data_IF_711616198360
#
_entry.id   IF_711616198360
#
_cell.length_a   1.000
_cell.length_b   1.000
_cell.length_c   1.000
_cell.angle_alpha   90.00
_cell.angle_beta   90.00
_cell.angle_gamma   90.00
#
_symmetry.space_group_name_H-M   'P 1'
#
loop_
_entity.id
_entity.type
_entity.pdbx_description
1 polymer ?
#
# COMPACT_ATOMS: atom_id res chain seq x y z
N UNK A 1 24.52 -57.64 -37.14
CA UNK A 1 23.74 -57.37 -35.94
C UNK A 1 23.74 -55.92 -35.20
N UNK A 2 23.38 -54.89 -35.30
CA UNK A 2 22.11 -53.93 -34.87
C UNK A 2 22.22 -53.79 -33.42
N UNK A 3 21.94 -52.16 -33.26
CA UNK A 3 21.42 -51.97 -31.72
C UNK A 3 22.73 -51.25 -31.29
N UNK A 4 22.81 -50.15 -30.53
CA UNK A 4 21.74 -48.97 -30.38
C UNK A 4 22.21 -48.00 -30.19
N UNK A 5 22.20 -47.05 -30.75
CA UNK A 5 21.92 -45.30 -30.20
C UNK A 5 21.21 -44.48 -29.52
N UNK A 6 21.84 -44.41 -28.59
CA UNK A 6 20.96 -44.19 -27.31
C UNK A 6 20.55 -42.60 -26.84
N UNK A 7 19.64 -42.50 -27.52
CA UNK A 7 18.35 -41.29 -26.89
C UNK A 7 18.80 -40.06 -26.10
N UNK A 8 18.89 -39.15 -27.59
CA UNK A 8 19.62 -37.35 -27.24
C UNK A 8 17.44 -37.23 -26.69
N UNK A 9 17.66 -36.75 -25.56
CA UNK A 9 16.35 -35.79 -25.04
C UNK A 9 16.06 -34.89 -25.72
N UNK A 10 15.77 -34.64 -26.70
CA UNK A 10 14.97 -33.18 -27.49
C UNK A 10 14.47 -32.83 -26.27
N UNK A 11 14.53 -31.41 -26.36
CA UNK A 11 13.93 -30.29 -25.08
C UNK A 11 13.45 -30.00 -26.48
N UNK A 12 12.07 -30.13 -26.65
CA UNK A 12 10.96 -29.48 -27.27
C UNK A 12 11.15 -28.13 -27.01
N UNK A 13 11.66 -27.21 -28.10
CA UNK A 13 11.19 -25.93 -28.34
C UNK A 13 9.72 -25.14 -28.79
N UNK A 14 9.26 -25.00 -27.62
CA UNK A 14 7.83 -24.49 -28.24
C UNK A 14 7.70 -23.70 -29.58
N UNK A 15 6.86 -23.99 -30.29
CA UNK A 15 6.72 -23.50 -31.62
C UNK A 15 6.78 -22.12 -31.34
N UNK A 16 6.60 -21.32 -32.45
CA UNK A 16 7.31 -20.02 -32.55
C UNK A 16 5.68 -18.99 -32.23
N UNK A 17 4.82 -19.37 -32.22
CA UNK A 17 3.52 -18.97 -32.16
C UNK A 17 3.42 -19.02 -30.66
N UNK A 18 3.33 -20.01 -29.91
CA UNK A 18 3.44 -20.07 -28.02
C UNK A 18 4.65 -19.70 -27.86
N UNK A 19 5.70 -19.53 -28.24
CA UNK A 19 7.02 -18.54 -27.61
C UNK A 19 6.50 -16.73 -27.48
N UNK A 20 5.81 -16.76 -28.69
CA UNK A 20 5.23 -15.03 -29.21
C UNK A 20 4.28 -15.03 -28.31
N UNK A 21 3.33 -16.18 -27.54
CA UNK A 21 1.95 -16.18 -26.97
C UNK A 21 2.37 -15.56 -25.68
N UNK A 22 3.78 -16.37 -25.28
CA UNK A 22 4.20 -16.03 -23.58
C UNK A 22 4.65 -15.23 -23.95
N UNK A 23 5.81 -14.41 -24.49
CA UNK A 23 6.28 -13.43 -24.26
C UNK A 23 4.88 -12.03 -24.19
N UNK A 24 4.26 -12.10 -25.21
CA UNK A 24 3.19 -11.40 -24.89
C UNK A 24 2.53 -11.32 -24.15
N UNK A 25 2.43 -12.54 -22.86
CA UNK A 25 1.64 -12.75 -21.44
C UNK A 25 2.49 -11.84 -20.77
N UNK A 26 4.30 -11.77 -20.63
CA UNK A 26 5.26 -11.44 -19.74
C UNK A 26 4.91 -10.11 -20.15
N UNK A 27 5.17 -9.19 -20.92
CA UNK A 27 5.09 -7.97 -21.35
C UNK A 27 3.94 -7.20 -20.92
N UNK A 28 2.65 -7.75 -20.79
CA UNK A 28 1.48 -7.66 -20.05
C UNK A 28 1.58 -7.40 -19.03
N UNK A 29 2.10 -8.92 -18.06
CA UNK A 29 2.35 -8.60 -16.54
C UNK A 29 3.42 -7.54 -16.23
N UNK A 30 4.27 -7.37 -17.04
CA UNK A 30 5.39 -6.81 -16.63
C UNK A 30 4.60 -4.64 -16.57
N UNK A 31 3.88 -4.58 -17.92
CA UNK A 31 3.17 -3.05 -17.60
C UNK A 31 2.33 -2.91 -16.38
N UNK A 32 1.40 -4.09 -16.02
CA UNK A 32 0.19 -4.09 -15.28
C UNK A 32 1.31 -4.21 -13.86
N UNK A 33 2.68 -4.52 -13.49
CA UNK A 33 3.80 -4.16 -12.48
C UNK A 33 3.56 -3.02 -12.64
N UNK A 34 4.52 -2.33 -13.64
CA UNK A 34 4.74 -0.68 -13.32
C UNK A 34 3.67 -0.05 -13.29
N UNK A 35 2.38 -0.04 -13.96
CA UNK A 35 1.50 1.13 -13.45
C UNK A 35 0.90 1.08 -12.23
N UNK A 36 0.89 -0.31 -11.09
CA UNK A 36 0.77 -0.14 -10.02
C UNK A 36 1.75 0.31 -9.09
N UNK A 37 2.95 -0.02 -9.58
CA UNK A 37 3.93 0.79 -9.09
C UNK A 37 3.84 2.28 -9.12
N UNK A 38 3.34 2.47 -10.39
CA UNK A 38 3.72 4.27 -10.29
C UNK A 38 2.48 5.13 -9.85
N UNK A 39 1.34 4.50 -9.67
CA UNK A 39 0.09 4.32 -8.95
C UNK A 39 0.45 4.86 -7.15
N UNK A 40 1.31 3.67 -6.75
CA UNK A 40 1.85 3.48 -5.46
C UNK A 40 2.52 5.10 -4.97
N UNK A 41 3.65 5.18 -5.94
CA UNK A 41 4.52 6.04 -6.10
C UNK A 41 3.91 7.85 -6.16
N UNK A 42 2.95 7.60 -6.98
CA UNK A 42 2.04 9.31 -6.99
C UNK A 42 1.76 9.40 -5.48
N UNK A 43 0.94 8.45 -4.90
CA UNK A 43 0.43 8.21 -4.05
C UNK A 43 1.26 8.51 -2.84
N UNK A 44 2.63 8.08 -2.66
CA UNK A 44 3.57 8.04 -1.94
C UNK A 44 4.29 9.93 -1.28
N UNK A 45 4.25 10.33 -2.57
CA UNK A 45 4.59 11.44 -2.81
C UNK A 45 3.81 12.59 -2.49
N UNK A 46 2.71 12.50 -2.88
CA UNK A 46 0.94 13.11 -2.06
C UNK A 46 0.82 12.82 -0.91
N UNK A 47 1.39 12.07 -0.16
CA UNK A 47 1.84 11.63 1.02
C UNK A 47 2.77 12.66 1.29
N UNK A 48 3.90 12.35 1.07
CA UNK A 48 5.23 13.30 0.94
C UNK A 48 5.03 14.63 1.52
N UNK A 49 4.22 15.41 0.50
CA UNK A 49 4.14 16.37 0.18
C UNK A 49 2.86 17.10 1.53
N UNK A 50 2.20 16.18 1.46
CA UNK A 50 0.29 16.13 2.90
C UNK A 50 1.03 16.06 3.85
N UNK A 51 1.98 15.36 4.74
CA UNK A 51 2.53 15.19 5.94
C UNK A 51 4.24 16.13 6.21
N UNK A 52 4.97 16.72 5.24
CA UNK A 52 5.65 17.48 5.38
C UNK A 52 5.38 18.99 5.74
N UNK A 53 4.07 19.22 4.80
CA UNK A 53 3.21 20.99 5.05
C UNK A 53 2.02 21.25 5.96
N UNK A 54 2.49 20.26 7.06
CA UNK A 54 1.25 19.95 8.24
C UNK A 54 1.85 21.47 9.02
N UNK A 55 1.00 22.14 9.13
CA UNK A 55 0.82 23.38 10.02
C UNK A 55 -0.11 23.01 11.40
N UNK A 56 0.28 23.67 12.20
CA UNK A 56 0.05 23.20 13.69
C UNK A 56 -1.53 24.18 13.75
N UNK A 57 -2.62 23.62 13.95
CA UNK A 57 -3.71 24.28 14.44
C UNK A 57 -4.80 24.14 15.32
N UNK A 58 -5.27 24.77 15.75
CA UNK A 58 -6.01 24.57 17.46
C UNK A 58 -5.38 24.19 18.33
N UNK A 59 -5.14 23.37 19.24
CA UNK A 59 -4.76 22.52 20.28
C UNK A 59 -2.98 22.34 19.80
N UNK A 60 -2.49 23.16 19.10
CA UNK A 60 -1.31 22.69 18.69
C UNK A 60 -0.67 21.59 17.83
N UNK A 61 -1.53 20.80 17.90
CA UNK A 61 -2.05 19.24 16.93
C UNK A 61 -1.48 19.71 15.26
N UNK A 62 -0.74 18.96 14.71
CA UNK A 62 -0.96 19.16 12.70
C UNK A 62 -2.29 18.88 12.50
N UNK A 63 -2.56 19.98 11.59
CA UNK A 63 -3.33 19.57 10.57
C UNK A 63 -3.16 18.45 9.48
N UNK A 64 -3.91 17.93 9.65
CA UNK A 64 -3.82 16.62 8.85
C UNK A 64 -4.96 16.81 7.68
N UNK A 65 -6.02 17.51 7.69
CA UNK A 65 -7.10 17.48 6.45
C UNK A 65 -6.75 17.31 5.24
N UNK A 66 -5.54 17.81 5.27
CA UNK A 66 -5.52 18.25 3.50
C UNK A 66 -4.86 16.74 2.95
N UNK A 67 -4.56 15.63 3.56
CA UNK A 67 -3.85 14.69 2.87
C UNK A 67 -4.60 13.46 2.54
N UNK A 68 -5.20 13.93 1.08
CA UNK A 68 -5.77 12.62 0.59
C UNK A 68 -5.35 11.57 0.39
N UNK A 69 -6.08 10.70 -0.01
CA UNK A 69 -5.20 9.16 -0.82
C UNK A 69 -6.16 8.86 -1.80
N UNK A 70 -5.80 7.99 -2.58
CA UNK A 70 -6.36 7.41 -3.72
C UNK A 70 -6.36 5.84 -4.10
N UNK A 71 -7.86 5.70 -3.71
CA UNK A 71 -7.69 3.98 -4.21
C UNK A 71 -8.96 3.60 -5.26
N UNK A 72 -8.36 2.62 -6.03
CA UNK A 72 -8.64 2.39 -7.46
C UNK A 72 -8.95 3.10 -8.20
N UNK A 73 -8.54 4.35 -8.24
CA UNK A 73 -8.70 5.70 -8.80
C UNK A 73 -9.80 6.99 -8.42
N UNK A 74 -10.33 6.39 -6.92
CA UNK A 74 -10.96 7.38 -6.62
C UNK A 74 -10.11 8.19 -5.52
N UNK A 75 -10.40 9.34 -5.43
CA UNK A 75 -9.74 10.50 -4.01
C UNK A 75 -11.01 10.25 -3.39
N UNK A 76 -9.98 10.39 -2.24
CA UNK A 76 -11.07 10.48 -0.83
C UNK A 76 -10.34 11.63 0.07
N UNK A 77 -11.01 12.58 0.10
CA UNK A 77 -10.22 13.31 1.34
C UNK A 77 -10.75 12.71 2.58
N UNK A 78 -9.99 13.49 3.76
CA UNK A 78 -10.15 13.23 5.08
C UNK A 78 -11.17 14.49 5.86
N UNK A 79 -11.65 13.95 7.07
CA UNK A 79 -13.08 14.60 7.72
C UNK A 79 -12.31 15.55 8.13
N UNK A 80 -12.45 16.58 7.80
CA UNK A 80 -11.78 18.20 7.98
C UNK A 80 -11.99 18.26 9.61
N UNK A 81 -12.75 17.99 10.22
CA UNK A 81 -12.92 18.41 11.71
C UNK A 81 -12.19 17.17 12.62
N UNK A 82 -12.42 16.41 12.31
CA UNK A 82 -11.69 15.32 13.20
C UNK A 82 -9.92 15.15 12.62
N UNK A 83 -9.73 15.35 11.12
CA UNK A 83 -8.26 15.39 11.37
C UNK A 83 -6.99 16.50 11.22
N UNK A 84 -8.09 17.42 12.16
CA UNK A 84 -7.39 18.67 12.85
C UNK A 84 -6.80 17.89 14.45
N UNK A 85 -6.88 16.50 14.59
CA UNK A 85 -6.28 16.31 15.67
C UNK A 85 -4.89 15.13 15.60
N UNK A 86 -4.46 15.45 14.41
CA UNK A 86 -2.86 15.38 14.36
C UNK A 86 -2.45 13.78 12.72
N UNK A 87 -4.22 13.44 12.73
CA UNK A 87 -3.74 12.20 11.58
C UNK A 87 -5.16 12.77 10.67
N UNK A 88 -4.83 11.85 9.36
CA UNK A 88 -6.20 12.21 8.39
C UNK A 88 -6.72 11.39 8.90
N UNK A 89 -7.97 11.53 8.86
CA UNK A 89 -9.48 10.52 9.32
C UNK A 89 -10.45 10.39 7.70
N UNK A 90 -10.37 9.23 7.57
CA UNK A 90 -11.60 9.09 6.33
C UNK A 90 -12.60 8.32 6.53
N UNK A 91 -14.15 8.87 6.41
CA UNK A 91 -15.40 7.92 6.26
C UNK A 91 -15.68 7.76 5.34
N UNK A 92 -16.41 6.55 5.21
CA UNK A 92 -17.47 5.84 3.89
C UNK A 92 -16.21 5.24 3.08
N UNK A 93 -15.24 4.78 3.41
CA UNK A 93 -14.10 3.52 3.07
C UNK A 93 -14.55 2.31 2.96
N UNK A 94 -14.49 1.14 2.42
CA UNK A 94 -14.87 -0.04 2.99
C UNK A 94 -13.80 -0.79 3.19
N UNK A 95 -13.90 -1.70 3.90
CA UNK A 95 -12.82 -3.14 4.02
C UNK A 95 -12.04 -3.23 3.11
N UNK A 96 -12.80 -3.66 2.12
CA UNK A 96 -12.14 -4.03 0.82
C UNK A 96 -11.44 -2.90 0.04
N UNK A 97 -11.51 -1.59 0.11
CA UNK A 97 -10.80 -0.45 -0.29
C UNK A 97 -9.85 -0.42 0.39
N UNK A 98 -9.83 0.16 1.99
CA UNK A 98 -8.69 -0.28 3.07
C UNK A 98 -7.81 -1.62 2.68
N UNK A 99 -8.28 -2.51 2.36
CA UNK A 99 -6.90 -3.62 1.82
C UNK A 99 -6.59 -3.30 0.39
N UNK A 100 -7.15 -2.59 -0.36
CA UNK A 100 -6.97 -2.65 -1.57
C UNK A 100 -5.16 -1.28 -1.56
N UNK A 101 -5.74 -0.54 -0.34
CA UNK A 101 -4.48 0.64 -0.18
C UNK A 101 -3.21 -0.26 0.46
N UNK A 102 -3.69 -1.04 1.65
CA UNK A 102 -2.30 -1.84 2.33
C UNK A 102 -1.36 -2.41 0.64
N UNK A 103 -2.52 -3.40 0.07
CA UNK A 103 -2.03 -3.61 -1.50
C UNK A 103 -1.11 -3.05 -2.15
N UNK A 104 -1.67 -1.77 -2.07
CA UNK A 104 -1.21 -1.31 -3.39
C UNK A 104 0.30 -0.42 -2.76
N UNK A 105 0.28 -0.23 -1.28
CA UNK A 105 1.50 0.17 -0.66
C UNK A 105 2.18 -0.86 -0.56
N UNK A 106 2.11 -2.27 -0.23
CA UNK A 106 3.02 -3.79 -0.03
C UNK A 106 3.03 -4.85 -1.26
N UNK A 107 2.14 -4.59 -1.98
CA UNK A 107 2.30 -5.49 -3.18
C UNK A 107 1.55 -6.72 -2.61
N UNK A 108 0.82 -6.74 -1.19
CA UNK A 108 0.85 -8.18 -1.09
C UNK A 108 -0.88 -7.89 -0.23
N UNK A 109 -1.73 -8.80 -0.15
CA UNK A 109 -2.89 -8.80 0.45
C UNK A 109 -2.50 -8.74 2.26
N UNK A 110 -3.54 -8.10 2.70
CA UNK A 110 -3.33 -8.30 4.08
C UNK A 110 -3.47 -10.23 4.98
N UNK A 111 -2.10 -10.21 5.58
CA UNK A 111 -2.15 -11.61 6.66
C UNK A 111 -2.71 -11.65 7.94
N UNK A 112 -3.47 -11.52 8.30
CA UNK A 112 -3.83 -11.37 9.51
C UNK A 112 -3.20 -12.43 11.12
N UNK A 113 -2.76 -11.76 11.45
CA UNK A 113 -2.47 -12.42 12.90
C UNK A 113 -4.01 -11.61 14.22
N UNK A 114 -4.07 -12.94 14.81
CA UNK A 114 -5.29 -12.21 16.09
C UNK A 114 -4.54 -11.65 17.23
N UNK A 115 -4.86 -10.66 17.53
CA UNK A 115 -4.19 -9.81 19.19
C UNK A 115 -5.04 -9.84 19.99
N UNK A 116 -4.78 -9.58 20.98
CA UNK A 116 -6.00 -9.28 22.20
C UNK A 116 -7.05 -8.13 21.62
N UNK A 117 -6.23 -7.44 21.19
CA UNK A 117 -7.32 -6.01 21.47
C UNK A 117 -7.88 -6.11 19.80
N UNK A 118 -7.67 -6.92 18.84
CA UNK A 118 -7.98 -6.88 17.36
C UNK A 118 -6.96 -7.82 16.58
N UNK A 119 -6.68 -7.35 15.42
CA UNK A 119 -6.03 -8.03 13.82
C UNK A 119 -5.09 -7.28 13.61
N UNK A 120 -3.78 -7.77 12.76
CA UNK A 120 -2.83 -7.01 12.66
C UNK A 120 -2.43 -7.74 11.38
N UNK A 121 -1.89 -6.90 10.23
CA UNK A 121 -1.23 -7.35 9.30
C UNK A 121 0.25 -6.65 9.06
N UNK A 122 0.83 -7.06 8.86
CA UNK A 122 1.97 -6.19 8.39
C UNK A 122 2.88 -6.57 7.27
N UNK A 123 3.21 -5.59 6.45
CA UNK A 123 3.95 -5.51 5.22
C UNK A 123 5.23 -4.33 5.09
N UNK A 124 5.82 -4.60 4.09
CA UNK A 124 6.99 -3.24 3.90
C UNK A 124 6.84 -3.05 2.21
N UNK A 125 7.06 -1.09 2.41
CA UNK A 125 7.29 -0.84 0.59
C UNK A 125 8.52 -1.50 -0.08
N UNK A 126 8.37 -2.33 -0.85
CA UNK A 126 10.15 -3.18 -1.25
C UNK A 126 11.06 -2.16 -2.49
N UNK A 127 9.87 -0.92 -2.78
CA UNK A 127 10.95 -0.49 -3.85
C UNK A 127 10.37 1.22 -3.63
N UNK A 128 11.13 2.21 -4.69
CA UNK A 128 11.04 3.38 -4.36
C UNK A 128 11.85 4.02 -3.35
N UNK A 129 11.61 5.69 -3.10
CA UNK A 129 12.39 6.40 -2.02
C UNK A 129 11.44 5.79 -0.42
N UNK A 130 10.73 5.29 -0.57
CA UNK A 130 10.06 4.42 0.87
C UNK A 130 10.21 3.63 1.17
N UNK A 131 11.21 2.71 0.38
CA UNK A 131 11.24 1.18 0.86
C UNK A 131 12.02 1.21 1.80
N UNK A 132 11.38 -0.16 2.66
CA UNK A 132 11.94 -0.15 4.38
C UNK A 132 11.16 0.38 4.67
N UNK A 133 10.03 0.80 4.59
CA UNK A 133 8.87 1.52 5.57
C UNK A 133 7.67 0.30 5.65
N UNK A 134 7.58 0.35 7.17
CA UNK A 134 6.66 -0.95 7.52
C UNK A 134 5.45 -0.48 7.06
N UNK A 135 4.21 -0.82 6.92
CA UNK A 135 3.20 -1.08 6.54
C UNK A 135 2.63 -1.97 7.93
N UNK A 136 1.95 -1.62 8.73
CA UNK A 136 1.07 -1.98 10.00
C UNK A 136 -0.36 -1.44 9.24
N UNK A 137 -1.32 -2.57 9.10
CA UNK A 137 -2.46 -2.70 9.25
C UNK A 137 -3.54 -3.25 10.19
N UNK A 138 -4.29 -2.43 11.02
CA UNK A 138 -5.16 -3.04 12.41
C UNK A 138 -6.44 -2.62 12.40
N UNK A 139 -7.19 -3.34 13.01
CA UNK A 139 -9.08 -2.77 12.86
C UNK A 139 -9.57 -2.30 14.33
N UNK A 140 -8.21 -1.39 14.87
CA UNK A 140 -8.58 -0.93 16.50
C UNK A 140 -7.07 0.80 16.48
N UNK A 141 -7.73 1.52 17.05
CA UNK A 141 -6.95 2.96 17.13
C UNK A 141 -6.58 3.13 18.69
N UNK A 142 -5.93 3.76 19.23
CA UNK A 142 -5.39 4.52 20.35
C UNK A 142 -6.43 5.86 20.78
N UNK A 143 -6.51 5.98 19.68
CA UNK A 143 -7.62 7.52 19.32
C UNK A 143 -9.02 7.28 19.00
N UNK A 144 -9.63 6.01 19.31
CA UNK A 144 -10.68 5.53 18.54
C UNK A 144 -11.73 6.44 19.19
N UNK A 145 -11.59 6.64 20.65
CA UNK A 145 -13.03 7.37 21.21
C UNK A 145 -12.56 8.97 20.67
N UNK A 146 -11.98 9.64 19.90
CA UNK A 146 -11.73 10.64 19.53
C UNK A 146 -11.81 10.63 17.82
N UNK A 147 -11.96 9.56 17.32
CA UNK A 147 -11.76 9.30 15.67
C UNK A 147 -12.86 8.73 15.41
N UNK A 148 -13.21 7.96 16.29
CA UNK A 148 -14.28 6.59 15.40
C UNK A 148 -13.32 5.51 14.57
N UNK A 149 -12.24 5.73 14.53
CA UNK A 149 -11.32 5.16 13.72
C UNK A 149 -11.41 3.56 13.82
N UNK A 150 -12.38 2.69 13.38
CA UNK A 150 -12.16 0.90 13.31
C UNK A 150 -11.02 0.52 12.43
N UNK A 151 -10.26 1.59 11.58
CA UNK A 151 -8.90 0.77 11.18
C UNK A 151 -8.29 1.58 11.00
N UNK A 152 -7.02 1.79 11.10
CA UNK A 152 -5.72 2.22 11.22
C UNK A 152 -4.13 1.49 10.25
N UNK A 153 -4.12 2.43 9.36
CA UNK A 153 -2.86 2.00 9.19
C UNK A 153 -1.68 2.76 9.22
N UNK A 154 -0.85 2.07 9.92
CA UNK A 154 0.16 3.35 9.73
C UNK A 154 1.62 2.78 8.98
N UNK A 155 2.73 3.57 8.98
CA UNK A 155 3.85 3.89 8.51
C UNK A 155 4.83 4.00 9.57
N UNK A 156 5.44 3.03 9.74
CA UNK A 156 6.24 2.47 10.54
C UNK A 156 8.00 2.84 9.94
N UNK A 157 8.94 3.76 10.62
CA UNK A 157 10.22 3.93 9.80
C UNK A 157 9.63 4.59 8.90
N UNK A 158 9.22 5.68 8.31
CA UNK A 158 8.98 6.80 7.59
C UNK A 158 10.68 6.76 6.49
N UNK A 159 10.60 7.11 5.44
CA UNK A 159 11.78 7.60 4.99
C UNK A 159 12.39 9.31 6.31
N UNK A 160 13.69 9.54 6.15
CA UNK A 160 14.01 10.70 7.22
C UNK A 160 13.66 12.12 6.37
N UNK A 161 13.33 12.08 5.36
CA UNK A 161 12.53 12.93 4.76
C UNK A 161 11.55 13.62 4.98
N UNK A 162 10.58 12.67 6.02
CA UNK A 162 8.97 12.92 6.21
C UNK A 162 9.15 13.32 7.58
N UNK A 163 8.66 14.66 7.87
CA UNK A 163 8.40 15.43 9.25
C UNK A 163 7.74 14.65 9.98
N UNK A 164 8.10 13.86 11.04
CA UNK A 164 7.30 13.36 12.09
C UNK A 164 7.36 11.70 12.14
N UNK A 165 7.69 11.48 13.77
CA UNK A 165 7.95 10.09 13.74
C UNK A 165 7.30 8.97 13.68
N UNK A 166 5.89 9.52 13.78
CA UNK A 166 4.73 8.07 13.20
C UNK A 166 3.48 8.87 12.15
N UNK A 167 3.79 8.35 11.02
CA UNK A 167 2.14 8.46 10.35
C UNK A 167 0.96 7.17 10.52
N UNK A 168 -0.03 7.97 10.63
CA UNK A 168 -1.57 7.19 10.78
C UNK A 168 -2.19 7.65 9.37
N UNK A 169 -3.15 6.63 9.03
CA UNK A 169 -3.98 6.83 8.30
C UNK A 169 -5.43 6.27 8.79
N UNK A 170 -6.30 6.86 9.36
CA UNK A 170 -7.23 6.33 10.09
C UNK A 170 -8.66 6.28 8.97
N UNK A 171 -9.68 5.18 9.58
CA UNK A 171 -10.91 4.95 8.56
C UNK A 171 -11.63 4.37 9.24
N UNK A 172 -13.40 5.28 9.65
CA UNK A 172 -14.24 5.04 9.98
C UNK A 172 -14.62 4.24 9.57
#
# INVERSE_FOLDING_TARGET
PVGALSKAKAAKQAAPKETINNLANLAKAEQQILFRIAQRDTQLDAWKTGFNNRVRKGAGLLDASNIPITINGKTIKPVQAISLKGAPVYSGVSEQEIFALYRQMTGQNPNFRVLPDGRLANGIISTGEWAGTKIALRNFSKTENSTQARWTLDLQNPPSFIKGTKLELKFQ
#
